data_IF_644275290720
#
_entry.id   IF_644275290720
#
_cell.length_a   1.000
_cell.length_b   1.000
_cell.length_c   1.000
_cell.angle_alpha   90.00
_cell.angle_beta   90.00
_cell.angle_gamma   90.00
#
_symmetry.space_group_name_H-M   'P 1'
#
loop_
_entity.id
_entity.type
_entity.pdbx_description
1 polymer ?
#
# COMPACT_ATOMS: atom_id res chain seq x y z
N UNK A 1 -11.03 -24.52 12.21
CA UNK A 1 -9.59 -23.85 11.74
C UNK A 1 -10.25 -23.45 10.16
N UNK A 2 -10.49 -22.14 10.16
CA UNK A 2 -11.41 -21.84 8.76
C UNK A 2 -10.20 -21.17 7.68
N UNK A 3 -10.49 -21.49 6.77
CA UNK A 3 -9.33 -21.61 5.49
C UNK A 3 -9.91 -20.22 4.77
N UNK A 4 -8.61 -19.40 4.33
CA UNK A 4 -8.70 -18.55 2.98
C UNK A 4 -8.93 -18.38 1.91
N UNK A 5 -9.65 -18.00 1.21
CA UNK A 5 -10.44 -18.34 0.06
C UNK A 5 -9.43 -18.01 -1.25
N UNK A 6 -8.37 -16.82 -0.80
CA UNK A 6 -7.85 -16.12 -1.71
C UNK A 6 -6.34 -15.78 -1.35
N UNK A 7 -5.69 -15.48 -1.63
CA UNK A 7 -3.98 -14.82 -1.43
C UNK A 7 -3.43 -14.22 -2.41
N UNK A 8 -3.33 -12.82 -2.13
CA UNK A 8 -2.38 -12.08 -3.20
C UNK A 8 -1.09 -13.12 -3.39
N UNK A 9 -0.64 -12.63 -4.83
CA UNK A 9 0.59 -13.42 -5.07
C UNK A 9 1.82 -12.53 -4.31
N UNK A 10 1.69 -11.11 -4.32
CA UNK A 10 2.92 -10.77 -3.76
C UNK A 10 3.44 -10.51 -2.46
N UNK A 11 2.10 -10.74 -1.65
CA UNK A 11 1.72 -11.19 0.01
C UNK A 11 2.40 -12.81 0.27
N UNK A 12 1.82 -13.77 -0.63
CA UNK A 12 1.89 -15.47 -0.77
C UNK A 12 3.86 -15.11 -0.71
N UNK A 13 4.10 -14.52 -1.65
CA UNK A 13 5.62 -14.56 -1.70
C UNK A 13 6.32 -13.35 -0.10
N UNK A 14 6.15 -12.66 0.11
CA UNK A 14 6.49 -11.67 1.29
C UNK A 14 6.64 -13.30 2.60
N UNK A 15 5.14 -13.39 2.74
CA UNK A 15 4.91 -14.30 3.67
C UNK A 15 6.05 -15.38 3.63
N UNK A 16 6.23 -16.03 2.88
CA UNK A 16 7.29 -17.49 2.74
C UNK A 16 8.75 -17.07 2.72
N UNK A 17 8.82 -15.50 2.27
CA UNK A 17 10.38 -15.50 2.47
C UNK A 17 11.00 -15.69 4.31
N UNK A 18 9.58 -14.94 4.90
CA UNK A 18 9.96 -14.33 6.35
C UNK A 18 9.47 -15.43 7.18
N UNK A 19 10.56 -15.94 8.62
CA UNK A 19 10.60 -16.74 9.60
C UNK A 19 9.75 -15.99 10.41
N UNK A 20 8.18 -16.31 9.96
CA UNK A 20 6.89 -15.60 10.98
C UNK A 20 7.08 -14.05 10.44
N UNK A 21 5.67 -13.40 10.89
CA UNK A 21 5.39 -12.47 10.54
C UNK A 21 4.29 -11.89 11.87
N UNK A 22 4.14 -10.66 12.73
CA UNK A 22 3.41 -10.77 13.80
C UNK A 22 2.82 -8.94 12.76
N UNK A 23 1.18 -9.43 13.53
CA UNK A 23 0.80 -8.75 12.71
C UNK A 23 -0.21 -7.65 13.80
N UNK A 24 -0.27 -6.53 13.64
CA UNK A 24 -0.99 -5.58 14.88
C UNK A 24 -2.37 -5.07 14.31
N UNK A 25 -3.32 -5.42 14.92
CA UNK A 25 -4.56 -4.25 14.67
C UNK A 25 -4.64 -2.83 14.22
N UNK A 26 -4.97 -2.66 12.79
CA UNK A 26 -4.82 -1.31 12.93
C UNK A 26 -5.80 -0.69 12.56
N UNK A 27 -6.75 -1.39 11.95
CA UNK A 27 -8.48 -0.62 11.58
C UNK A 27 -9.53 -1.95 11.20
N UNK A 28 -10.74 -1.90 11.72
CA UNK A 28 -11.50 -3.08 11.53
C UNK A 28 -13.04 -2.57 11.15
N UNK A 29 -13.16 -2.62 9.42
CA UNK A 29 -14.72 -2.02 9.16
C UNK A 29 -15.79 -3.69 8.77
N UNK A 30 -16.59 -3.15 8.63
CA UNK A 30 -17.73 -4.36 8.06
C UNK A 30 -17.18 -5.78 6.77
N UNK A 31 -16.28 -4.75 5.99
CA UNK A 31 -15.79 -5.66 4.92
C UNK A 31 -14.24 -6.04 4.76
N UNK A 32 -13.66 -5.23 5.69
CA UNK A 32 -12.30 -5.21 5.56
C UNK A 32 -11.51 -5.20 7.44
N UNK A 33 -10.51 -5.73 7.48
CA UNK A 33 -9.43 -5.75 8.63
C UNK A 33 -7.90 -5.05 7.90
N UNK A 34 -7.50 -4.21 8.59
CA UNK A 34 -6.44 -4.12 8.57
C UNK A 34 -5.31 -4.24 9.37
N UNK A 35 -4.22 -4.63 9.18
CA UNK A 35 -3.37 -5.31 9.93
C UNK A 35 -1.90 -4.41 9.75
N UNK A 36 -1.51 -4.39 10.62
CA UNK A 36 0.18 -3.69 10.36
C UNK A 36 0.99 -4.65 10.55
N UNK A 37 2.19 -4.96 9.71
CA UNK A 37 3.72 -5.83 10.41
C UNK A 37 4.73 -4.58 11.07
N UNK A 38 5.30 -5.39 11.62
CA UNK A 38 6.36 -4.77 12.79
C UNK A 38 7.07 -3.28 11.56
N UNK A 39 6.99 -3.81 11.05
CA UNK A 39 7.77 -2.74 9.90
C UNK A 39 6.81 -1.90 9.07
N UNK A 40 5.74 -1.46 9.79
CA UNK A 40 4.34 -0.79 9.26
C UNK A 40 3.76 -0.78 8.01
N UNK A 41 3.96 -2.26 7.20
CA UNK A 41 3.33 -2.74 6.18
C UNK A 41 1.75 -2.78 6.67
N UNK A 42 1.01 -2.34 5.46
CA UNK A 42 -0.39 -2.56 5.88
C UNK A 42 -0.85 -4.20 4.87
N UNK A 43 -1.59 -5.27 5.97
CA UNK A 43 -1.66 -6.31 5.18
C UNK A 43 -3.31 -6.30 5.31
N UNK A 44 -4.22 -6.65 4.27
CA UNK A 44 -5.48 -6.30 4.40
C UNK A 44 -6.39 -7.96 4.44
N UNK A 45 -7.12 -8.11 5.44
CA UNK A 45 -8.10 -9.19 5.50
C UNK A 45 -9.36 -8.81 5.05
N UNK A 46 -9.73 -9.33 3.68
CA UNK A 46 -11.19 -8.93 3.47
C UNK A 46 -12.50 -9.99 2.92
N UNK A 47 -13.71 -9.35 3.27
CA UNK A 47 -14.93 -10.33 2.94
C UNK A 47 -14.62 -10.85 1.59
N UNK A 48 -15.42 -11.92 1.24
CA UNK A 48 -15.63 -12.51 0.15
C UNK A 48 -16.12 -12.20 -0.71
N UNK A 49 -16.66 -11.08 -0.41
CA UNK A 49 -17.35 -10.37 -1.55
C UNK A 49 -16.37 -9.08 -2.43
N UNK A 50 -15.41 -8.98 -1.60
CA UNK A 50 -14.61 -7.75 -2.02
C UNK A 50 -13.56 -8.41 -3.33
N UNK A 51 -13.24 -7.50 -4.20
CA UNK A 51 -12.14 -7.14 -4.78
C UNK A 51 -11.10 -7.45 -4.25
N UNK A 52 -9.78 -8.73 -4.87
CA UNK A 52 -8.26 -8.77 -3.88
C UNK A 52 -7.81 -7.48 -4.27
N UNK A 53 -7.42 -6.80 -3.39
CA UNK A 53 -6.43 -5.92 -3.67
C UNK A 53 -4.68 -6.40 -3.71
N UNK A 54 -3.77 -5.18 -3.53
CA UNK A 54 -2.29 -5.74 -3.39
C UNK A 54 -2.32 -6.07 -1.73
N UNK A 55 -1.43 -7.06 -1.39
CA UNK A 55 -0.75 -7.36 0.54
C UNK A 55 -3.15 -8.07 0.90
N UNK A 56 -3.13 -8.56 0.10
CA UNK A 56 -5.00 -8.74 0.87
C UNK A 56 -4.74 -10.20 0.94
N UNK A 57 -5.96 -10.89 2.26
CA UNK A 57 -6.39 -12.23 1.63
C UNK A 57 -7.61 -12.19 2.04
N UNK A 58 -8.61 -13.00 1.30
CA UNK A 58 -10.02 -12.90 1.23
C UNK A 58 -10.27 -14.09 1.92
N UNK A 59 -11.35 -13.94 2.82
CA UNK A 59 -12.05 -14.88 4.19
C UNK A 59 -13.44 -15.36 3.12
N UNK A 60 -13.50 -16.58 3.80
CA UNK A 60 -15.41 -17.10 3.29
C UNK A 60 -16.53 -16.81 4.63
N UNK A 61 -16.47 -15.28 4.63
CA UNK A 61 -17.35 -14.51 5.60
C UNK A 61 -17.99 -12.91 4.36
N UNK A 62 -19.20 -12.53 4.38
CA UNK A 62 -19.77 -11.52 4.45
C UNK A 62 -19.21 -10.43 5.10
N UNK A 63 -18.80 -10.39 6.30
CA UNK A 63 -18.59 -9.78 7.56
C UNK A 63 -17.06 -9.72 8.48
N UNK A 64 -16.20 -9.31 8.22
CA UNK A 64 -14.95 -9.11 8.44
C UNK A 64 -15.07 -9.46 10.29
N UNK A 65 -15.81 -8.67 11.10
CA UNK A 65 -15.96 -8.72 12.39
C UNK A 65 -16.07 -10.01 12.89
N UNK A 66 -16.67 -11.14 12.06
CA UNK A 66 -16.89 -12.42 12.57
C UNK A 66 -15.35 -12.84 12.88
N UNK A 67 -13.79 -12.66 12.45
CA UNK A 67 -12.97 -13.26 12.52
C UNK A 67 -12.25 -12.20 13.58
N UNK A 68 -12.27 -11.07 13.40
CA UNK A 68 -11.06 -9.97 13.84
C UNK A 68 -12.01 -9.23 14.75
N UNK A 69 -12.07 -8.99 16.49
CA UNK A 69 -12.43 -8.51 17.23
C UNK A 69 -11.12 -7.85 17.79
N UNK A 70 -10.92 -6.49 18.25
CA UNK A 70 -10.12 -5.21 18.46
C UNK A 70 -9.23 -6.11 19.68
N UNK A 71 -7.74 -5.50 19.48
CA UNK A 71 -6.29 -5.40 19.53
C UNK A 71 -5.57 -6.76 19.42
N UNK A 72 -6.56 -7.52 18.59
CA UNK A 72 -5.72 -9.16 18.29
C UNK A 72 -4.54 -9.02 17.89
N UNK A 73 -3.76 -9.56 18.24
CA UNK A 73 -2.44 -9.92 17.83
C UNK A 73 -2.10 -11.12 17.28
N UNK A 74 -1.62 -10.94 15.56
CA UNK A 74 -1.69 -12.15 15.07
C UNK A 74 -0.63 -12.29 14.28
N UNK A 75 -0.26 -13.68 14.50
CA UNK A 75 1.08 -14.52 14.13
C UNK A 75 0.90 -14.85 13.19
N UNK A 76 1.66 -15.18 11.87
CA UNK A 76 1.68 -15.96 10.85
C UNK A 76 2.97 -16.59 10.81
N UNK A 77 2.98 -18.12 10.38
CA UNK A 77 3.90 -18.77 10.95
C UNK A 77 3.47 -19.95 9.21
N UNK A 78 4.06 -20.59 8.66
CA UNK A 78 3.70 -21.86 7.82
C UNK A 78 2.69 -21.78 7.20
N UNK A 79 2.10 -20.57 6.38
CA UNK A 79 0.66 -20.35 5.92
C UNK A 79 -0.39 -20.53 7.20
N UNK A 80 0.02 -20.75 7.90
CA UNK A 80 -0.78 -20.36 9.07
C UNK A 80 -0.87 -18.92 9.98
N UNK A 81 -1.92 -18.37 9.59
CA UNK A 81 -2.55 -17.71 11.16
C UNK A 81 -2.99 -17.97 11.77
N UNK A 82 -2.65 -17.28 13.53
CA UNK A 82 -2.82 -17.72 14.82
C UNK A 82 -2.70 -16.32 15.51
N UNK A 83 -4.29 -16.15 16.11
CA UNK A 83 -4.54 -14.84 16.99
C UNK A 83 -4.82 -15.49 17.67
N UNK A 84 -5.93 -14.76 18.49
CA UNK A 84 -7.17 -15.34 19.98
C UNK A 84 -7.98 -15.69 19.55
N UNK A 85 -8.35 -14.96 18.73
CA UNK A 85 -9.69 -15.37 18.02
C UNK A 85 -9.66 -15.57 16.74
N UNK A 86 -8.76 -15.41 16.07
CA UNK A 86 -8.73 -16.32 15.16
C UNK A 86 -7.47 -17.65 14.87
N UNK A 87 -8.03 -18.25 13.63
CA UNK A 87 -6.83 -19.33 13.09
C UNK A 87 -7.48 -19.85 11.61
N UNK A 88 -6.77 -19.31 11.00
CA UNK A 88 -6.59 -19.48 9.44
C UNK A 88 -5.72 -20.15 9.38
N UNK A 89 -5.78 -20.63 7.40
CA UNK A 89 -5.10 -21.47 7.42
C UNK A 89 -4.89 -20.64 5.96
N UNK A 90 -3.93 -20.62 5.21
CA UNK A 90 -4.56 -20.07 3.94
C UNK A 90 -3.21 -21.00 2.84
N UNK A 91 -2.66 -22.07 3.59
CA UNK A 91 -1.98 -23.16 2.53
C UNK A 91 -2.52 -23.09 1.13
N UNK A 92 -3.98 -23.72 1.03
CA UNK A 92 -4.62 -24.08 0.26
C UNK A 92 -5.87 -22.53 -0.61
N UNK A 93 -4.95 -21.75 -0.54
CA UNK A 93 -5.68 -20.72 -0.79
C UNK A 93 -5.58 -20.12 -2.70
N UNK A 94 -6.40 -19.80 -3.25
CA UNK A 94 -5.96 -19.47 -4.52
C UNK A 94 -5.01 -18.17 -5.04
N UNK A 95 -3.98 -18.44 -5.84
CA UNK A 95 -3.14 -17.18 -5.21
C UNK A 95 -3.62 -16.30 -6.82
N UNK A 96 -3.64 -15.30 -6.64
CA UNK A 96 -4.41 -14.23 -7.12
C UNK A 96 -3.19 -12.94 -7.74
N UNK A 97 -2.82 -12.49 -8.51
CA UNK A 97 -2.20 -11.74 -8.98
C UNK A 97 -2.96 -10.48 -9.32
N UNK A 98 -3.34 -9.72 -8.39
CA UNK A 98 -4.08 -8.50 -9.34
C UNK A 98 -3.70 -7.48 -9.79
N UNK A 99 -3.35 -7.81 -11.31
CA UNK A 99 -2.44 -7.48 -12.33
C UNK A 99 -2.52 -5.76 -12.05
N UNK A 100 -1.65 -5.38 -11.76
CA UNK A 100 -1.57 -3.87 -12.19
C UNK A 100 -0.52 -3.92 -13.47
N UNK A 101 -0.94 -3.72 -14.63
CA UNK A 101 -0.27 -3.63 -15.52
C UNK A 101 -0.35 -2.08 -15.58
N UNK A 102 0.58 -1.48 -15.89
CA UNK A 102 0.61 -0.25 -16.16
C UNK A 102 0.17 -0.30 -17.84
N UNK A 103 -0.78 0.50 -17.81
CA UNK A 103 -1.39 0.56 -19.55
C UNK A 103 -0.53 0.93 -20.50
N UNK A 104 0.59 1.82 -19.91
CA UNK A 104 1.27 2.36 -20.88
C UNK A 104 2.60 2.17 -21.22
N UNK A 105 3.06 2.28 -22.26
CA UNK A 105 4.86 1.85 -22.67
C UNK A 105 5.46 3.24 -22.38
N UNK A 106 6.15 3.54 -20.91
CA UNK A 106 6.80 4.69 -20.64
C UNK A 106 8.10 4.75 -21.25
N UNK A 107 8.48 4.26 -21.96
CA UNK A 107 9.75 4.36 -22.30
C UNK A 107 9.73 5.89 -23.75
N UNK A 108 8.63 5.38 -23.87
CA UNK A 108 8.10 6.59 -24.72
C UNK A 108 8.05 8.51 -24.09
N UNK A 109 7.63 8.34 -23.25
CA UNK A 109 7.52 9.60 -22.74
C UNK A 109 9.13 10.25 -21.74
N UNK A 110 9.88 11.02 -22.77
CA UNK A 110 10.98 11.46 -22.24
C UNK A 110 10.62 12.82 -20.64
N UNK A 111 9.64 13.13 -20.87
CA UNK A 111 9.73 14.71 -20.30
C UNK A 111 8.52 14.26 -19.03
N UNK A 112 7.44 13.01 -18.88
CA UNK A 112 6.88 12.97 -18.12
C UNK A 112 7.15 13.53 -16.60
N UNK A 113 8.70 12.69 -16.18
CA UNK A 113 9.38 13.04 -14.93
C UNK A 113 8.93 14.61 -14.82
N UNK A 114 9.95 15.29 -15.78
CA UNK A 114 9.92 16.77 -15.45
C UNK A 114 8.36 17.28 -15.27
N UNK A 115 7.31 17.13 -16.32
CA UNK A 115 6.01 17.31 -15.99
C UNK A 115 5.42 16.87 -14.62
N UNK A 116 5.67 15.88 -13.93
CA UNK A 116 5.27 15.05 -12.22
C UNK A 116 6.19 16.25 -11.70
N UNK A 117 7.60 16.28 -11.44
CA UNK A 117 8.07 17.48 -11.04
C UNK A 117 7.58 18.99 -11.07
N UNK A 118 7.36 19.64 -12.23
CA UNK A 118 6.36 21.16 -12.53
C UNK A 118 5.30 20.33 -11.41
N UNK A 119 4.44 19.78 -11.70
CA UNK A 119 2.95 19.56 -10.60
C UNK A 119 3.50 19.18 -9.64
N UNK A 120 3.91 18.08 -8.77
CA UNK A 120 4.97 18.79 -7.55
C UNK A 120 4.67 19.88 -6.99
N UNK A 121 5.84 20.88 -7.39
CA UNK A 121 6.57 22.23 -7.24
C UNK A 121 4.86 22.74 -7.16
N UNK A 122 4.31 23.03 -8.05
CA UNK A 122 3.36 23.86 -7.91
C UNK A 122 2.07 23.68 -7.62
N UNK A 123 1.78 22.55 -6.90
CA UNK A 123 0.70 22.10 -6.08
C UNK A 123 0.69 21.20 -4.89
N UNK A 124 1.69 22.14 -4.10
CA UNK A 124 2.17 21.20 -2.73
C UNK A 124 1.26 21.70 -1.59
N UNK A 125 0.76 20.05 -1.34
CA UNK A 125 -0.48 20.48 0.09
C UNK A 125 -0.04 21.07 0.84
N UNK A 126 -0.99 22.34 1.37
CA UNK A 126 -0.56 22.86 2.73
C UNK A 126 -0.86 21.80 3.98
N UNK A 127 -1.84 20.79 3.85
CA UNK A 127 -2.10 19.97 5.05
C UNK A 127 -1.56 18.41 4.53
N UNK A 128 -1.91 17.48 5.20
CA UNK A 128 -1.82 15.93 5.11
C UNK A 128 -0.39 15.61 5.11
N UNK A 129 0.06 15.27 3.74
CA UNK A 129 1.42 14.64 3.24
C UNK A 129 2.29 15.56 3.01
N UNK A 130 1.88 17.23 3.07
CA UNK A 130 2.84 17.91 3.13
C UNK A 130 4.15 18.37 4.09
N UNK A 131 3.62 16.95 5.45
CA UNK A 131 4.97 16.94 6.49
C UNK A 131 6.14 16.12 5.67
N UNK A 132 5.43 14.82 5.07
CA UNK A 132 6.18 13.97 4.63
C UNK A 132 7.19 14.42 3.22
N UNK A 133 6.52 15.53 2.23
CA UNK A 133 7.07 16.41 1.33
C UNK A 133 8.20 16.86 2.04
N UNK A 134 7.64 17.71 3.00
CA UNK A 134 8.75 18.80 3.98
C UNK A 134 10.29 17.77 4.24
N UNK A 135 10.22 17.05 4.79
CA UNK A 135 11.12 15.85 5.55
C UNK A 135 12.13 15.68 3.98
N UNK A 136 11.77 15.74 2.81
CA UNK A 136 12.71 15.38 1.81
C UNK A 136 14.10 16.26 1.82
N UNK A 137 13.76 17.44 2.56
CA UNK A 137 14.86 18.94 2.65
C UNK A 137 15.17 19.13 0.87
N UNK A 138 14.16 18.73 -0.14
CA UNK A 138 14.36 18.94 -1.40
C UNK A 138 14.10 20.09 -2.16
N UNK A 139 12.92 20.56 -1.33
CA UNK A 139 12.49 21.76 -1.50
C UNK A 139 12.66 22.85 -0.30
N UNK A 140 13.11 23.78 -0.36
CA UNK A 140 13.40 24.88 0.82
C UNK A 140 11.99 25.33 1.51
N UNK A 141 11.12 24.09 2.19
CA UNK A 141 9.95 23.81 2.82
C UNK A 141 10.79 24.02 4.43
N UNK A 142 9.55 24.78 5.47
CA UNK A 142 10.04 24.82 6.66
C UNK A 142 10.10 23.63 7.45
N UNK A 143 10.78 24.05 8.54
CA UNK A 143 11.08 22.16 8.92
C UNK A 143 10.29 21.94 9.93
N UNK A 144 9.65 21.11 10.53
CA UNK A 144 8.17 20.83 10.96
C UNK A 144 8.83 20.05 12.23
N UNK A 145 9.00 20.45 13.20
CA UNK A 145 9.11 19.76 14.56
C UNK A 145 7.73 18.94 14.89
N UNK A 146 7.94 17.05 15.12
CA UNK A 146 7.04 16.33 15.38
C UNK A 146 6.78 15.67 14.80
N UNK A 147 6.63 14.22 14.94
CA UNK A 147 5.92 12.71 14.33
C UNK A 147 6.88 11.89 13.49
N UNK A 148 7.67 10.86 13.84
CA UNK A 148 8.09 9.99 13.66
C UNK A 148 7.09 9.15 12.72
N UNK A 149 7.01 9.15 11.80
CA UNK A 149 5.85 8.36 10.69
C UNK A 149 6.28 7.31 10.71
N UNK A 150 6.97 6.16 11.71
CA UNK A 150 7.20 4.69 10.95
C UNK A 150 6.00 4.16 10.36
N UNK A 151 6.53 4.49 9.23
CA UNK A 151 4.74 3.45 8.45
C UNK A 151 5.69 3.20 6.98
N UNK A 152 5.41 2.36 6.27
CA UNK A 152 5.96 1.93 4.72
C UNK A 152 5.27 2.60 3.66
N UNK A 153 4.28 3.38 4.26
CA UNK A 153 3.62 4.38 3.54
C UNK A 153 4.35 5.62 3.16
N UNK A 154 4.39 6.54 4.50
CA UNK A 154 5.35 7.94 4.29
C UNK A 154 6.46 7.39 3.82
N UNK A 155 7.33 6.36 3.84
CA UNK A 155 8.75 5.67 3.14
C UNK A 155 8.33 5.61 1.91
N UNK A 156 7.19 4.85 0.97
CA UNK A 156 7.60 4.43 -0.49
C UNK A 156 6.77 5.88 -1.21
N UNK A 157 6.23 6.80 -0.35
CA UNK A 157 5.52 7.63 -1.03
C UNK A 157 6.49 9.11 -0.97
N UNK A 158 7.54 8.81 0.15
CA UNK A 158 8.93 9.71 0.20
C UNK A 158 9.90 9.44 -1.05
N UNK A 159 10.12 7.91 -1.21
CA UNK A 159 10.72 7.72 -2.29
C UNK A 159 10.45 7.36 -3.59
N UNK A 160 9.12 7.92 -3.59
CA UNK A 160 8.34 8.13 -4.82
C UNK A 160 8.78 9.67 -5.74
N UNK A 161 8.56 10.31 -4.64
CA UNK A 161 8.61 11.90 -4.06
C UNK A 161 10.12 12.37 -4.47
N UNK A 162 10.77 11.90 -4.14
CA UNK A 162 12.24 11.94 -4.29
C UNK A 162 12.49 11.72 -5.76
N UNK A 163 12.52 10.23 -6.21
CA UNK A 163 12.57 9.85 -7.43
C UNK A 163 12.18 10.78 -8.77
N UNK A 164 10.65 11.34 -8.36
CA UNK A 164 10.57 12.59 -9.33
C UNK A 164 11.20 13.66 -9.27
N UNK A 165 11.62 13.95 -8.03
CA UNK A 165 12.58 15.18 -7.87
C UNK A 165 14.22 15.44 -8.25
N UNK A 166 14.46 14.09 -8.09
CA UNK A 166 15.68 13.84 -8.29
C UNK A 166 15.86 13.71 -9.94
N UNK A 167 14.58 13.45 -10.89
CA UNK A 167 14.69 12.91 -12.04
C UNK A 167 15.69 11.53 -12.86
N UNK A 168 14.76 10.90 -11.87
CA UNK A 168 15.12 9.44 -11.60
C UNK A 168 14.34 8.80 -13.33
N UNK A 169 15.00 7.93 -13.85
CA UNK A 169 14.84 6.96 -14.87
C UNK A 169 13.32 6.28 -14.86
N UNK A 170 12.48 6.83 -15.95
CA UNK A 170 11.03 6.48 -15.90
C UNK A 170 10.92 4.82 -15.40
N UNK A 171 11.55 3.90 -15.55
CA UNK A 171 11.35 2.44 -15.61
C UNK A 171 11.44 2.32 -14.26
N UNK A 172 12.71 3.12 -13.40
CA UNK A 172 12.48 2.90 -11.83
C UNK A 172 11.61 3.48 -11.16
N UNK A 173 10.90 4.59 -11.62
CA UNK A 173 9.40 4.83 -11.52
C UNK A 173 8.12 4.27 -11.44
N UNK A 174 8.12 3.04 -12.59
CA UNK A 174 7.06 2.22 -12.46
C UNK A 174 7.11 1.04 -11.55
N UNK A 175 8.47 0.45 -11.23
CA UNK A 175 8.89 -0.21 -9.88
C UNK A 175 7.90 0.52 -8.88
N UNK A 176 8.51 1.73 -8.66
CA UNK A 176 7.82 2.50 -7.34
C UNK A 176 6.67 2.48 -7.27
N UNK A 177 5.78 2.83 -8.47
CA UNK A 177 4.12 3.31 -8.30
C UNK A 177 3.35 1.99 -8.19
N UNK A 178 4.26 0.92 -8.99
CA UNK A 178 3.54 -0.35 -8.63
C UNK A 178 3.87 -0.78 -7.08
N UNK A 179 4.78 -0.65 -6.46
CA UNK A 179 4.59 -0.63 -4.81
C UNK A 179 3.78 0.33 -3.91
N UNK A 180 3.37 1.49 -4.80
CA UNK A 180 2.45 2.12 -3.97
C UNK A 180 0.92 1.60 -4.14
N UNK A 181 0.38 1.18 -5.19
CA UNK A 181 -1.13 0.97 -5.48
C UNK A 181 -1.50 -0.35 -4.82
N UNK A 182 -2.53 -0.22 -4.41
CA UNK A 182 -3.05 -1.05 -3.75
C UNK A 182 -2.87 -1.29 -2.81
N UNK A 183 -2.21 -0.84 -1.84
CA UNK A 183 -1.62 -0.57 -0.47
C UNK A 183 -2.64 -0.05 0.42
N UNK A 184 -3.53 -0.30 1.03
CA UNK A 184 -4.62 0.59 1.79
C UNK A 184 -6.11 0.32 1.20
N UNK A 185 -6.54 -0.60 1.14
CA UNK A 185 -8.04 0.12 1.15
C UNK A 185 -8.63 1.00 2.62
N UNK A 186 -9.15 1.70 2.52
CA UNK A 186 -9.22 2.83 3.66
C UNK A 186 -7.90 3.89 4.04
N UNK A 187 -6.81 4.32 3.16
CA UNK A 187 -6.10 5.30 3.98
C UNK A 187 -7.16 6.66 3.67
N UNK A 188 -6.22 7.92 4.55
CA UNK A 188 -6.84 8.82 4.44
C UNK A 188 -7.40 9.48 3.00
N UNK A 189 -8.27 10.36 3.07
CA UNK A 189 -8.94 9.98 1.59
C UNK A 189 -7.64 11.28 0.68
N UNK A 190 -6.71 11.95 1.07
CA UNK A 190 -6.41 13.33 0.78
C UNK A 190 -4.77 12.58 0.06
N UNK A 191 -4.27 11.26 1.08
CA UNK A 191 -3.27 10.67 -0.22
C UNK A 191 -3.48 10.05 -1.05
N UNK A 192 -4.63 9.03 -1.10
CA UNK A 192 -5.37 8.83 -2.32
C UNK A 192 -5.91 10.05 -3.56
N UNK A 193 -6.33 10.73 -3.04
CA UNK A 193 -6.82 12.07 -4.16
C UNK A 193 -5.44 12.29 -4.43
N UNK A 194 -4.39 12.16 -3.59
CA UNK A 194 -3.05 13.09 -4.33
C UNK A 194 -2.24 12.03 -5.59
N UNK A 195 -2.14 10.40 -4.89
CA UNK A 195 -1.96 9.65 -5.85
C UNK A 195 -2.40 9.40 -6.86
N UNK A 196 -3.78 9.59 -6.89
CA UNK A 196 -4.61 9.56 -8.02
C UNK A 196 -4.64 10.88 -8.97
N UNK A 197 -4.36 12.01 -8.34
CA UNK A 197 -3.92 13.32 -9.55
C UNK A 197 -2.18 12.89 -9.93
N UNK A 198 -1.41 12.16 -9.44
CA UNK A 198 -0.47 11.99 -10.09
C UNK A 198 -0.72 11.08 -11.41
N UNK A 199 -1.61 9.64 -11.10
CA UNK A 199 -1.96 8.95 -11.95
C UNK A 199 -2.43 9.78 -13.04
N UNK A 200 -3.62 10.32 -12.65
CA UNK A 200 -4.48 11.11 -14.08
C UNK A 200 -2.67 11.83 -14.42
N UNK A 201 -2.50 12.12 -14.29
CA UNK A 201 -1.12 13.15 -14.61
C UNK A 201 -0.08 12.11 -15.53
N UNK A 202 -0.09 11.03 -15.29
CA UNK A 202 0.70 9.77 -15.92
C UNK A 202 -0.26 9.62 -16.87
N UNK A 203 -2.03 8.97 -16.87
CA UNK A 203 -2.34 8.87 -17.86
C UNK A 203 -3.01 9.66 -19.06
N UNK A 204 -3.27 11.34 -18.08
CA UNK A 204 -3.33 11.80 -19.70
C UNK A 204 -2.30 12.71 -20.45
N UNK A 205 -1.15 12.38 -20.13
CA UNK A 205 -0.21 13.03 -21.34
C UNK A 205 -0.22 11.69 -22.74
N UNK A 206 -1.37 11.06 -22.71
CA UNK A 206 -2.03 10.25 -24.00
C UNK A 206 -2.54 11.02 -24.83
N UNK A 207 -2.45 12.40 -25.01
CA UNK A 207 -3.35 13.31 -25.82
C UNK A 207 -2.55 14.27 -26.23
#
# INVERSE_FOLDING_TARGET
>A
MKYALKICEHLARELNNQNGTILKLHSVYGSAANYKTINGRIVTFLSSQRSMGVASICLPTDNIREFFYGIDELHIYNSLLIGKSAKIDFSNSEIISPYISGYMNLNKKADLVSQLKKVIISNIPENGIYKEIAKLKILNLPDFPGVTSNGIYPERFGKLLESILHNVEINALDEIFKGIIGYGIGLTPSADDFILGILAVYSSCDR
#
